data_IF_881574299212
#
_entry.id   IF_881574299212
#
_cell.length_a   1.000
_cell.length_b   1.000
_cell.length_c   1.000
_cell.angle_alpha   90.00
_cell.angle_beta   90.00
_cell.angle_gamma   90.00
#
_symmetry.space_group_name_H-M   'P 1'
#
loop_
_entity.id
_entity.type
_entity.pdbx_description
1 polymer ?
#
# COMPACT_ATOMS: atom_id res chain seq x y z
N UNK A 1 2.11 -60.88 -14.91
CA UNK A 1 1.26 -60.88 -13.49
C UNK A 1 1.46 -59.64 -13.42
N UNK A 2 0.40 -58.51 -14.07
CA UNK A 2 0.12 -57.57 -13.68
C UNK A 2 -0.87 -56.91 -12.72
N UNK A 3 0.37 -56.10 -11.57
CA UNK A 3 -0.53 -55.40 -10.13
C UNK A 3 -1.17 -54.30 -10.27
N UNK A 4 -2.35 -54.30 -10.57
CA UNK A 4 -3.68 -53.14 -10.16
C UNK A 4 -2.99 -52.66 -9.42
N UNK A 5 -2.38 -51.39 -9.85
CA UNK A 5 -2.55 -50.35 -8.41
C UNK A 5 -3.82 -49.98 -7.90
N UNK A 6 -4.32 -50.36 -7.02
CA UNK A 6 -5.83 -49.48 -6.24
C UNK A 6 -5.37 -48.01 -5.53
N UNK A 7 -6.28 -47.08 -6.43
CA UNK A 7 -6.22 -45.87 -6.17
C UNK A 7 -7.12 -45.57 -4.99
N UNK A 8 -6.36 -45.13 -3.80
CA UNK A 8 -7.00 -44.73 -2.48
C UNK A 8 -8.57 -44.13 -3.14
N UNK A 9 -9.74 -44.73 -2.32
CA UNK A 9 -10.90 -44.39 -2.31
C UNK A 9 -11.01 -42.67 -1.77
N UNK A 10 -11.38 -41.61 -2.11
CA UNK A 10 -11.44 -40.62 -1.76
C UNK A 10 -12.47 -40.46 -0.32
N UNK A 11 -11.52 -40.49 0.86
CA UNK A 11 -11.95 -40.00 1.88
C UNK A 11 -12.93 -38.89 1.86
N UNK A 12 -14.00 -39.14 2.96
CA UNK A 12 -14.92 -38.41 3.29
C UNK A 12 -13.86 -37.41 3.92
N UNK A 13 -14.06 -36.19 3.53
CA UNK A 13 -13.81 -34.86 4.11
C UNK A 13 -14.40 -34.71 5.45
N UNK A 14 -13.35 -34.30 6.50
CA UNK A 14 -13.85 -34.42 7.66
C UNK A 14 -14.59 -33.17 8.01
N UNK A 15 -15.93 -33.08 8.20
CA UNK A 15 -16.90 -31.93 8.14
C UNK A 15 -16.46 -31.01 8.85
N UNK A 16 -16.04 -29.92 8.40
CA UNK A 16 -15.75 -28.91 8.66
C UNK A 16 -16.87 -28.32 9.60
N UNK A 17 -16.64 -28.35 10.89
CA UNK A 17 -18.02 -27.39 12.47
C UNK A 17 -17.58 -25.61 11.65
N UNK A 18 -17.61 -25.09 11.46
CA UNK A 18 -17.80 -23.96 11.89
C UNK A 18 -18.92 -23.17 12.57
N UNK A 19 -18.82 -22.21 13.45
CA UNK A 19 -19.73 -21.61 14.53
C UNK A 19 -20.74 -20.49 12.81
N UNK A 20 -21.79 -21.21 12.71
CA UNK A 20 -22.61 -20.22 11.98
C UNK A 20 -23.19 -19.25 12.48
N UNK A 21 -23.07 -18.63 13.65
CA UNK A 21 -23.29 -17.48 14.21
C UNK A 21 -22.32 -16.61 14.15
N UNK A 22 -21.37 -17.32 14.75
CA UNK A 22 -19.93 -16.33 14.28
C UNK A 22 -19.85 -15.55 12.72
N UNK A 23 -19.96 -16.66 11.64
CA UNK A 23 -20.12 -16.13 10.36
C UNK A 23 -20.99 -15.26 10.01
N UNK A 24 -22.20 -15.46 10.62
CA UNK A 24 -23.35 -14.83 9.63
C UNK A 24 -23.20 -13.46 10.72
N UNK A 25 -22.74 -13.29 12.16
CA UNK A 25 -22.64 -11.72 12.58
C UNK A 25 -21.24 -11.40 11.74
N UNK A 26 -19.94 -11.88 11.82
CA UNK A 26 -18.79 -11.40 10.86
C UNK A 26 -19.43 -10.39 9.61
N UNK A 27 -20.30 -11.67 7.87
CA UNK A 27 -20.86 -11.32 7.01
C UNK A 27 -21.59 -9.70 7.19
N UNK A 28 -22.50 -9.80 8.59
CA UNK A 28 -23.24 -8.54 8.52
C UNK A 28 -22.18 -7.35 8.81
N UNK A 29 -21.14 -7.45 9.64
CA UNK A 29 -20.11 -6.50 9.77
C UNK A 29 -19.31 -6.02 8.53
N UNK A 30 -19.26 -7.12 7.79
CA UNK A 30 -18.55 -6.42 6.81
C UNK A 30 -19.52 -6.31 5.57
N UNK A 31 -20.94 -6.41 5.29
CA UNK A 31 -21.94 -5.61 4.59
C UNK A 31 -21.61 -4.04 5.16
N UNK A 32 -22.07 -4.12 6.81
CA UNK A 32 -21.93 -2.50 7.09
C UNK A 32 -20.72 -1.49 6.87
N UNK A 33 -19.30 -2.73 6.60
CA UNK A 33 -18.30 -1.88 6.57
C UNK A 33 -17.92 -1.65 5.03
N UNK A 34 -18.36 -2.42 4.21
CA UNK A 34 -18.86 -1.81 2.86
C UNK A 34 -19.20 -0.82 2.18
N UNK A 35 -20.37 -0.54 3.05
CA UNK A 35 -21.35 0.14 2.86
C UNK A 35 -20.70 1.34 3.50
N UNK A 36 -20.11 1.60 4.46
CA UNK A 36 -19.48 3.09 4.69
C UNK A 36 -18.47 3.58 3.96
N UNK A 37 -17.71 2.49 2.86
CA UNK A 37 -16.36 2.71 1.82
C UNK A 37 -15.46 3.56 2.76
N UNK A 38 -15.18 3.04 4.09
CA UNK A 38 -14.11 3.40 4.66
C UNK A 38 -12.91 1.69 4.67
N UNK A 39 -11.86 2.57 4.28
CA UNK A 39 -10.27 1.11 4.53
C UNK A 39 -10.63 0.73 5.26
N UNK A 40 -10.26 1.14 6.66
CA UNK A 40 -10.01 0.27 7.80
C UNK A 40 -10.73 -0.76 8.31
N UNK A 41 -12.21 0.06 8.59
CA UNK A 41 -13.08 -1.04 9.37
C UNK A 41 -13.56 -2.16 7.77
N UNK A 42 -13.42 -2.53 6.57
CA UNK A 42 -13.73 -3.11 5.45
C UNK A 42 -12.43 -4.02 5.96
N UNK A 43 -11.11 -3.52 6.04
CA UNK A 43 -9.98 -4.71 6.52
C UNK A 43 -10.17 -5.68 7.32
N UNK A 44 -10.57 -4.58 8.77
CA UNK A 44 -10.94 -5.40 10.02
C UNK A 44 -11.75 -6.29 10.03
N UNK A 45 -13.06 -6.02 9.24
CA UNK A 45 -14.63 -6.63 9.13
C UNK A 45 -14.25 -7.84 8.12
N UNK A 46 -13.32 -7.91 7.26
CA UNK A 46 -12.51 -9.43 6.72
C UNK A 46 -11.85 -9.71 7.35
N UNK A 47 -10.84 -9.48 8.27
CA UNK A 47 -10.04 -10.08 9.25
C UNK A 47 -10.98 -10.86 10.11
N UNK A 48 -11.89 -10.67 10.65
CA UNK A 48 -12.81 -11.14 11.60
C UNK A 48 -13.70 -11.85 10.67
N UNK A 49 -14.41 -12.26 9.52
CA UNK A 49 -15.08 -12.95 8.53
C UNK A 49 -13.58 -14.13 8.63
N UNK A 50 -12.21 -13.94 8.17
CA UNK A 50 -11.45 -14.97 8.23
C UNK A 50 -11.33 -15.86 9.15
N UNK A 51 -11.75 -15.00 10.71
CA UNK A 51 -11.41 -15.66 11.82
C UNK A 51 -12.46 -16.92 12.19
N UNK A 52 -13.84 -16.08 11.39
CA UNK A 52 -15.16 -16.89 11.75
C UNK A 52 -14.90 -18.19 10.52
N UNK A 53 -14.66 -18.01 9.74
CA UNK A 53 -14.57 -18.72 8.42
C UNK A 53 -13.65 -20.18 8.39
N UNK A 54 -12.60 -20.21 9.99
CA UNK A 54 -11.58 -21.26 9.92
C UNK A 54 -11.98 -22.38 9.47
N UNK A 55 -11.30 -22.65 8.73
CA UNK A 55 -11.52 -24.24 7.68
C UNK A 55 -12.22 -24.30 6.85
N UNK A 56 -12.86 -22.86 6.14
CA UNK A 56 -13.46 -23.15 4.89
C UNK A 56 -12.91 -22.38 3.65
N UNK A 57 -12.71 -23.19 2.66
CA UNK A 57 -12.36 -22.98 1.74
C UNK A 57 -12.37 -21.93 1.29
N UNK A 58 -11.41 -20.95 0.75
CA UNK A 58 -11.35 -19.53 0.45
C UNK A 58 -12.05 -19.45 -0.91
N UNK A 59 -12.84 -20.59 -1.86
CA UNK A 59 -13.55 -20.19 -3.10
C UNK A 59 -15.43 -20.48 -2.25
N UNK A 60 -15.48 -21.11 -1.28
CA UNK A 60 -16.81 -21.13 -0.56
C UNK A 60 -16.96 -19.88 0.15
N UNK A 61 -15.93 -19.74 1.09
CA UNK A 61 -16.17 -17.92 1.32
C UNK A 61 -16.51 -16.92 0.33
N UNK A 62 -16.25 -16.74 -0.35
CA UNK A 62 -16.23 -15.92 -1.35
C UNK A 62 -17.15 -16.00 -2.35
N UNK A 63 -18.17 -17.18 -2.62
CA UNK A 63 -19.28 -17.08 -2.74
C UNK A 63 -20.24 -17.34 -2.04
N UNK A 64 -20.07 -17.59 -0.47
CA UNK A 64 -21.02 -16.84 0.49
C UNK A 64 -21.14 -15.22 0.60
N UNK A 65 -20.11 -14.57 0.49
CA UNK A 65 -19.34 -13.02 0.91
C UNK A 65 -20.08 -12.21 -0.69
N UNK A 66 -19.98 -12.60 -1.69
CA UNK A 66 -20.45 -12.26 -3.28
C UNK A 66 -22.06 -12.41 -3.09
N UNK A 67 -22.77 -13.35 -2.89
CA UNK A 67 -24.30 -13.57 -2.31
C UNK A 67 -24.34 -12.44 -1.51
N UNK A 68 -24.24 -12.37 -0.09
CA UNK A 68 -24.29 -11.56 0.82
C UNK A 68 -24.01 -9.94 0.64
N UNK A 69 -23.02 -9.75 -0.40
CA UNK A 69 -22.89 -7.99 -0.67
C UNK A 69 -23.71 -7.59 -2.39
N UNK A 70 -24.16 -8.59 -3.11
CA UNK A 70 -24.47 -8.46 -4.21
C UNK A 70 -23.66 -7.56 -5.57
N UNK A 71 -22.29 -7.76 -4.93
CA UNK A 71 -21.43 -7.27 -5.20
C UNK A 71 -20.00 -7.82 -5.25
N UNK A 72 -19.07 -7.88 -6.64
CA UNK A 72 -17.47 -9.08 -6.41
C UNK A 72 -16.85 -8.10 -5.21
N UNK A 73 -16.68 -9.09 -3.97
CA UNK A 73 -16.24 -8.29 -2.64
C UNK A 73 -14.71 -7.86 -3.42
N UNK A 74 -13.98 -9.24 -3.97
CA UNK A 74 -12.74 -9.17 -4.26
C UNK A 74 -12.18 -7.63 -4.49
N UNK A 75 -12.47 -7.25 -5.71
CA UNK A 75 -12.13 -6.09 -6.03
C UNK A 75 -12.53 -5.00 -4.63
N UNK A 76 -13.38 -4.95 -4.26
CA UNK A 76 -13.72 -4.09 -3.09
C UNK A 76 -12.16 -4.05 -2.01
N UNK A 77 -12.25 -5.28 -1.63
CA UNK A 77 -10.62 -5.43 -0.65
C UNK A 77 -9.56 -5.26 -1.15
N UNK A 78 -9.51 -5.79 -2.60
CA UNK A 78 -8.29 -5.45 -3.11
C UNK A 78 -7.95 -4.08 -3.20
N UNK A 79 -9.10 -3.00 -3.37
CA UNK A 79 -8.82 -1.32 -3.25
C UNK A 79 -8.88 -0.85 -1.82
N UNK A 80 -9.66 -1.93 -1.09
CA UNK A 80 -9.17 -1.34 0.58
C UNK A 80 -7.72 -1.62 1.17
N UNK A 81 -7.20 -2.58 0.99
CA UNK A 81 -5.97 -3.19 1.28
C UNK A 81 -5.04 -2.72 0.41
N UNK A 82 -5.20 -1.92 -0.74
CA UNK A 82 -4.55 -1.18 -1.61
C UNK A 82 -4.25 0.23 -1.22
N UNK A 83 -5.46 0.61 -0.43
CA UNK A 83 -4.83 1.97 0.44
C UNK A 83 -4.75 2.25 1.82
N UNK A 84 -4.69 0.57 1.85
CA UNK A 84 -4.59 0.66 3.85
C UNK A 84 -3.49 1.64 4.38
N UNK A 85 -3.62 2.68 5.27
CA UNK A 85 -2.87 4.07 5.84
C UNK A 85 -1.82 2.79 6.39
N UNK A 86 -0.56 3.50 6.70
CA UNK A 86 0.35 3.16 7.98
C UNK A 86 -0.17 4.15 8.59
N UNK A 87 -0.11 3.55 10.16
CA UNK A 87 -0.88 3.96 10.80
C UNK A 87 0.14 4.77 12.39
N UNK A 88 1.79 5.07 11.26
CA UNK A 88 2.40 5.77 12.48
C UNK A 88 2.68 6.84 11.46
N UNK A 89 2.24 7.27 10.34
CA UNK A 89 2.51 8.64 9.66
C UNK A 89 1.30 9.35 9.16
N UNK A 90 1.38 10.27 8.87
CA UNK A 90 0.58 10.85 7.56
C UNK A 90 0.76 10.78 6.51
N UNK A 91 0.78 9.51 5.41
CA UNK A 91 0.75 9.11 4.31
C UNK A 91 2.57 8.84 3.79
N UNK A 92 2.80 8.73 4.55
CA UNK A 92 4.12 7.76 4.37
C UNK A 92 5.37 9.13 4.72
N UNK A 93 5.45 10.07 5.65
CA UNK A 93 6.16 11.17 5.35
C UNK A 93 5.70 11.42 7.10
N UNK A 94 7.25 12.29 7.67
CA UNK A 94 7.47 13.06 9.19
C UNK A 94 8.25 14.06 8.98
N UNK A 95 7.58 14.62 10.27
CA UNK A 95 8.33 16.13 10.17
C UNK A 95 9.44 15.37 10.53
N UNK A 96 10.90 15.85 10.12
CA UNK A 96 12.21 15.89 10.51
C UNK A 96 12.46 16.36 12.08
N UNK A 97 13.02 15.23 13.07
CA UNK A 97 12.71 15.60 14.60
C UNK A 97 14.30 16.63 14.78
N UNK A 98 14.88 16.28 14.12
CA UNK A 98 16.01 17.76 14.27
C UNK A 98 16.10 19.04 13.67
N UNK A 99 15.27 19.08 13.06
CA UNK A 99 14.96 20.87 12.94
C UNK A 99 13.37 21.26 13.07
N UNK A 100 12.77 20.04 13.61
CA UNK A 100 11.14 20.20 13.57
C UNK A 100 10.37 20.40 12.51
N UNK A 101 10.92 20.49 11.62
CA UNK A 101 10.16 20.75 10.20
C UNK A 101 10.54 21.96 9.15
N UNK A 102 11.44 22.61 9.90
CA UNK A 102 11.83 23.87 9.50
C UNK A 102 12.97 24.04 7.71
N UNK A 103 13.44 22.85 7.83
CA UNK A 103 14.63 22.01 7.39
C UNK A 103 16.18 23.14 7.62
N UNK A 104 16.42 23.72 8.55
CA UNK A 104 16.85 24.53 9.12
C UNK A 104 17.69 23.88 10.85
N UNK A 105 18.50 24.18 11.17
CA UNK A 105 19.18 23.57 12.52
C UNK A 105 19.93 25.05 12.77
N UNK A 106 20.57 26.22 11.78
CA UNK A 106 20.81 27.53 12.46
C UNK A 106 20.63 28.06 11.45
N UNK A 107 20.63 29.77 11.76
CA UNK A 107 20.05 30.71 10.78
C UNK A 107 21.31 30.60 9.33
N UNK A 108 20.17 30.07 8.13
CA UNK A 108 20.81 29.81 7.21
C UNK A 108 21.58 28.68 6.80
N UNK A 109 21.55 27.69 7.96
CA UNK A 109 22.42 25.76 7.72
C UNK A 109 21.39 24.84 8.10
N UNK A 110 20.86 24.26 6.44
CA UNK A 110 20.53 23.12 6.24
C UNK A 110 20.72 22.11 7.12
N UNK A 111 19.48 21.65 7.53
CA UNK A 111 19.45 20.23 8.77
C UNK A 111 19.83 19.34 7.58
N UNK A 112 21.18 18.52 8.17
CA UNK A 112 21.61 17.29 7.44
C UNK A 112 21.17 16.84 7.48
N UNK A 113 20.39 15.92 8.75
CA UNK A 113 19.44 14.52 8.56
C UNK A 113 18.57 14.63 7.57
N UNK A 114 17.33 16.11 7.17
CA UNK A 114 16.86 15.80 6.04
C UNK A 114 17.70 16.60 4.96
N UNK A 115 18.30 17.02 4.27
CA UNK A 115 19.02 17.97 3.79
C UNK A 115 18.37 19.33 3.65
N UNK A 116 17.60 19.36 4.21
CA UNK A 116 17.03 21.03 4.44
C UNK A 116 15.26 20.90 3.81
N UNK A 117 14.72 19.34 3.78
CA UNK A 117 13.59 19.63 3.24
C UNK A 117 12.50 19.69 4.63
N UNK A 118 12.74 19.30 5.65
CA UNK A 118 11.79 19.36 6.62
C UNK A 118 11.29 18.11 6.98
N UNK A 119 11.17 17.35 5.71
CA UNK A 119 10.54 16.16 6.47
C UNK A 119 11.35 14.71 5.79
N UNK A 120 11.10 13.71 6.22
CA UNK A 120 11.56 12.79 6.05
C UNK A 120 10.89 11.30 5.63
N UNK A 121 11.27 10.57 5.19
CA UNK A 121 10.31 9.25 5.34
C UNK A 121 9.78 8.75 6.72
N UNK A 122 9.05 8.27 6.58
CA UNK A 122 8.56 7.29 8.03
C UNK A 122 9.14 6.11 8.29
N UNK A 123 9.85 6.17 8.87
CA UNK A 123 10.67 4.71 9.48
C UNK A 123 9.97 3.66 9.46
N UNK A 124 8.66 3.83 9.33
CA UNK A 124 8.02 2.39 9.87
C UNK A 124 7.43 2.29 8.01
N UNK A 125 6.91 2.74 7.55
CA UNK A 125 6.58 2.69 6.37
C UNK A 125 7.86 2.62 5.52
N UNK A 126 8.78 3.11 5.86
CA UNK A 126 9.71 3.66 4.76
C UNK A 126 9.50 4.85 3.26
N UNK A 127 8.30 5.58 3.72
CA UNK A 127 8.15 6.52 2.68
C UNK A 127 6.75 5.66 1.95
N UNK A 128 6.57 5.08 2.00
CA UNK A 128 5.16 4.41 0.97
C UNK A 128 4.00 4.86 1.56
N UNK A 129 3.23 5.15 2.73
CA UNK A 129 2.00 5.43 2.77
C UNK A 129 1.57 4.12 3.12
N UNK A 130 1.93 3.12 2.86
CA UNK A 130 0.86 1.78 3.15
C UNK A 130 1.28 1.01 4.30
N UNK A 131 -0.05 0.67 4.93
CA UNK A 131 0.48 -0.63 5.78
C UNK A 131 1.18 -1.63 5.30
N UNK A 132 1.69 -2.11 6.53
CA UNK A 132 2.89 -3.27 6.26
C UNK A 132 2.30 -4.56 5.60
N UNK A 133 2.45 -5.28 4.36
CA UNK A 133 2.18 -6.40 3.63
C UNK A 133 2.00 -6.99 4.36
N UNK A 134 2.41 -7.96 5.30
CA UNK A 134 2.29 -8.79 6.08
C UNK A 134 0.78 -9.10 7.03
N UNK A 135 0.21 -7.40 6.90
CA UNK A 135 -1.30 -7.51 7.01
C UNK A 135 -2.13 -7.92 5.68
N UNK A 136 -1.79 -8.25 4.49
CA UNK A 136 -2.67 -8.48 3.41
C UNK A 136 -2.63 -9.83 2.91
N UNK A 137 -4.08 -10.05 3.41
CA UNK A 137 -4.35 -11.42 3.48
C UNK A 137 -3.70 -11.94 2.29
N UNK A 138 -2.82 -13.43 2.04
CA UNK A 138 -2.29 -13.71 1.08
C UNK A 138 -3.46 -14.13 -0.13
N UNK A 139 -4.30 -14.43 -0.19
CA UNK A 139 -5.33 -14.37 -1.31
C UNK A 139 -5.22 -12.91 -1.98
N UNK A 140 -4.93 -11.85 -1.40
CA UNK A 140 -5.21 -10.52 -2.22
C UNK A 140 -3.56 -9.53 -2.65
N UNK A 141 -2.42 -10.64 -2.07
CA UNK A 141 -1.17 -9.70 -1.93
C UNK A 141 -1.30 -9.58 -3.62
N UNK A 142 -1.34 -10.16 -4.53
CA UNK A 142 -0.71 -10.04 -6.05
C UNK A 142 -1.58 -9.09 -6.63
N UNK A 143 -3.01 -9.15 -6.02
CA UNK A 143 -3.99 -8.50 -7.07
C UNK A 143 -3.82 -6.36 -5.75
N UNK A 144 -3.45 -6.57 -4.87
CA UNK A 144 -2.65 -5.15 -4.25
C UNK A 144 -1.58 -4.69 -4.91
N UNK A 145 -0.33 -5.63 -5.27
CA UNK A 145 0.83 -5.16 -5.49
C UNK A 145 0.62 -4.83 -6.98
N UNK A 146 -0.32 -5.57 -7.77
CA UNK A 146 -0.81 -4.95 -9.68
C UNK A 146 -1.62 -3.62 -8.95
N UNK A 147 -2.44 -3.58 -8.41
CA UNK A 147 -2.91 -1.81 -8.24
C UNK A 147 -2.58 -1.21 -7.02
N UNK A 148 -1.77 -1.04 -6.72
CA UNK A 148 -0.15 -0.72 -5.67
C UNK A 148 0.02 0.06 -6.87
N UNK A 149 1.02 -0.75 -7.87
CA UNK A 149 2.05 -0.03 -9.32
C UNK A 149 1.04 0.34 -10.16
N UNK A 150 -0.10 0.02 -10.37
CA UNK A 150 -1.05 1.24 -11.10
C UNK A 150 -1.01 1.72 -10.41
N UNK A 151 -1.35 2.40 -9.39
CA UNK A 151 -0.89 3.59 -8.59
C UNK A 151 -0.19 4.46 -8.87
N UNK A 152 1.36 3.73 -8.40
CA UNK A 152 2.22 4.17 -8.64
C UNK A 152 2.73 4.80 -9.89
N UNK A 153 2.18 4.55 -11.27
CA UNK A 153 2.33 4.47 -13.24
C UNK A 153 1.93 6.03 -13.18
N UNK A 154 0.59 5.77 -12.40
CA UNK A 154 0.14 7.14 -12.35
C UNK A 154 0.27 8.55 -11.27
N UNK A 155 1.04 8.18 -11.05
CA UNK A 155 1.85 9.22 -9.93
C UNK A 155 3.24 9.65 -10.34
N UNK A 156 3.83 8.50 -11.16
CA UNK A 156 4.94 9.00 -11.94
C UNK A 156 4.55 9.83 -13.51
N UNK A 157 3.33 8.84 -14.01
CA UNK A 157 2.86 10.25 -14.83
C UNK A 157 2.69 11.61 -14.74
N UNK A 158 2.13 12.02 -13.75
CA UNK A 158 1.46 12.98 -13.26
C UNK A 158 2.73 13.95 -12.87
N UNK A 159 4.10 13.20 -12.14
CA UNK A 159 4.93 13.80 -11.72
C UNK A 159 5.86 14.12 -13.27
N UNK A 160 5.65 13.50 -14.44
CA UNK A 160 6.65 13.53 -15.72
C UNK A 160 5.87 15.07 -15.81
N UNK A 161 4.33 15.06 -16.20
CA UNK A 161 4.11 15.92 -16.34
C UNK A 161 4.17 18.04 -15.95
N UNK A 162 4.00 17.28 -14.26
CA UNK A 162 3.94 18.96 -13.54
C UNK A 162 5.48 19.17 -13.58
N UNK A 163 6.54 17.86 -13.60
CA UNK A 163 7.86 18.37 -13.43
C UNK A 163 8.81 18.74 -14.98
N UNK A 164 8.07 18.35 -16.24
CA UNK A 164 8.20 18.65 -17.10
C UNK A 164 7.97 20.08 -17.29
N UNK A 165 6.84 20.88 -16.79
CA UNK A 165 6.36 22.20 -16.82
C UNK A 165 7.18 23.33 -16.20
N UNK A 166 7.45 22.72 -14.45
CA UNK A 166 7.76 23.71 -13.50
C UNK A 166 9.60 24.02 -14.16
N UNK A 167 9.20 25.05 -13.58
CA UNK A 167 10.65 25.92 -14.51
C UNK A 167 11.03 26.28 -12.95
N UNK A 168 12.65 26.68 -12.93
CA UNK A 168 12.81 26.72 -11.59
C UNK A 168 12.83 27.97 -11.01
N UNK A 169 12.63 29.12 -11.67
CA UNK A 169 11.31 30.23 -10.79
C UNK A 169 9.93 29.70 -10.12
N UNK A 170 9.31 29.09 -11.00
CA UNK A 170 8.31 28.67 -10.49
C UNK A 170 8.37 27.62 -8.94
N UNK A 171 9.18 26.80 -9.42
CA UNK A 171 9.32 26.27 -7.90
C UNK A 171 10.09 26.84 -6.69
N UNK A 172 10.85 28.24 -6.73
CA UNK A 172 11.22 29.12 -6.02
C UNK A 172 10.31 30.20 -5.79
N UNK A 173 9.29 30.43 -6.22
CA UNK A 173 8.40 30.84 -5.75
C UNK A 173 7.18 30.27 -5.23
N UNK A 174 7.13 29.21 -4.87
CA UNK A 174 5.92 28.37 -4.22
C UNK A 174 5.85 28.90 -3.03
N UNK A 175 4.51 28.59 -2.29
CA UNK A 175 5.04 28.85 -0.83
C UNK A 175 4.99 27.99 -0.05
N UNK A 176 6.14 28.17 1.33
CA UNK A 176 5.93 27.26 1.99
C UNK A 176 5.30 25.85 1.89
N UNK A 177 3.89 26.26 1.72
CA UNK A 177 3.07 25.06 2.29
C UNK A 177 2.99 24.17 0.80
N UNK A 178 2.92 24.81 -0.22
CA UNK A 178 2.53 24.06 -1.22
C UNK A 178 4.32 23.38 -1.83
N UNK A 179 5.73 24.08 -1.46
CA UNK A 179 6.89 23.45 -1.17
C UNK A 179 7.06 22.33 -0.62
N UNK A 180 6.00 22.14 0.50
CA UNK A 180 6.27 21.19 1.70
C UNK A 180 5.54 19.88 1.12
N UNK A 181 3.95 20.44 0.82
CA UNK A 181 2.64 19.31 0.15
C UNK A 181 3.83 18.83 -1.55
N UNK A 182 4.34 19.25 -1.63
CA UNK A 182 4.88 18.98 -2.71
C UNK A 182 6.09 17.86 -2.67
N UNK A 183 7.18 17.89 -1.83
CA UNK A 183 8.26 17.40 -1.48
C UNK A 183 7.77 15.99 -0.55
N UNK A 184 6.65 16.24 0.26
CA UNK A 184 5.91 15.33 0.60
C UNK A 184 5.14 14.49 -0.26
N UNK A 185 5.18 14.76 -1.56
CA UNK A 185 4.16 13.68 -2.21
C UNK A 185 5.99 13.03 -3.26
N UNK A 186 6.62 13.77 -3.51
CA UNK A 186 8.06 13.44 -3.51
C UNK A 186 8.71 12.10 -2.78
N UNK A 187 8.89 12.60 -1.88
CA UNK A 187 9.37 11.48 -1.42
C UNK A 187 8.23 10.17 -0.89
N UNK A 188 7.08 10.46 -0.72
CA UNK A 188 6.21 9.57 -1.05
C UNK A 188 6.11 8.57 -2.44
N UNK A 189 6.13 9.02 -3.28
CA UNK A 189 6.53 8.19 -4.52
C UNK A 189 8.14 7.36 -4.65
N UNK A 190 9.30 8.13 -4.31
CA UNK A 190 10.46 7.66 -4.36
C UNK A 190 10.29 6.19 -3.23
N UNK A 191 9.28 6.57 -1.83
CA UNK A 191 9.22 5.59 -0.98
C UNK A 191 8.53 4.02 -1.71
N UNK A 192 7.59 4.40 -2.18
CA UNK A 192 6.58 3.28 -3.23
C UNK A 192 7.52 2.67 -4.14
N UNK A 193 8.43 3.24 -5.22
CA UNK A 193 9.03 2.77 -5.81
C UNK A 193 10.21 1.94 -5.57
N UNK A 194 10.73 2.47 -4.61
CA UNK A 194 11.80 1.85 -3.90
C UNK A 194 11.39 0.49 -3.05
N UNK A 195 10.16 0.43 -2.56
CA UNK A 195 9.31 -0.40 -2.06
C UNK A 195 8.81 -1.66 -2.88
N UNK A 196 8.54 -1.29 -4.29
CA UNK A 196 8.11 -1.75 -5.16
C UNK A 196 9.03 -2.46 -6.09
N UNK A 197 9.86 -2.08 -6.20
CA UNK A 197 11.12 -2.21 -6.81
C UNK A 197 12.01 -3.54 -5.71
N UNK A 198 11.66 -3.93 -4.76
CA UNK A 198 12.55 -4.56 -3.53
C UNK A 198 11.57 -6.46 -3.95
N UNK A 199 10.87 -6.14 -4.63
CA UNK A 199 9.92 -7.32 -4.60
C UNK A 199 9.89 -8.06 -5.55
N UNK A 200 10.21 -9.69 -4.85
CA UNK A 200 10.41 -10.59 -5.60
C UNK A 200 9.05 -11.15 -6.47
N UNK A 201 8.11 -10.85 -6.19
CA UNK A 201 6.21 -11.32 -6.47
C UNK A 201 6.38 -10.14 -7.60
N UNK A 202 7.27 -9.47 -8.33
CA UNK A 202 7.12 -8.51 -9.38
C UNK A 202 6.75 -9.48 -10.38
N UNK A 203 8.27 -10.61 -10.37
CA UNK A 203 8.08 -11.24 -11.46
C UNK A 203 9.02 -10.61 -12.93
N UNK A 204 8.96 -9.23 -12.57
CA UNK A 204 9.83 -8.59 -13.68
C UNK A 204 11.15 -7.60 -13.45
N UNK A 205 11.96 -8.59 -13.77
CA UNK A 205 13.35 -7.61 -13.37
C UNK A 205 13.55 -6.65 -14.08
N UNK A 206 13.03 -6.41 -15.34
CA UNK A 206 13.50 -5.24 -15.78
C UNK A 206 12.26 -3.62 -15.37
N UNK A 207 11.52 -4.37 -15.08
CA UNK A 207 10.45 -3.58 -14.59
C UNK A 207 10.50 -2.63 -12.98
N UNK A 208 11.43 -4.29 -11.89
CA UNK A 208 12.21 -3.78 -10.78
C UNK A 208 13.31 -2.59 -10.76
N UNK A 209 14.15 -2.95 -12.08
CA UNK A 209 15.38 -2.24 -12.57
C UNK A 209 14.92 -0.87 -12.86
N UNK A 210 13.61 -0.78 -13.95
CA UNK A 210 12.88 0.49 -13.94
C UNK A 210 12.49 1.35 -12.80
N UNK A 211 11.64 1.03 -11.49
CA UNK A 211 11.17 1.72 -10.69
C UNK A 211 12.41 1.90 -9.94
N UNK A 212 13.44 1.17 -9.38
CA UNK A 212 14.46 1.43 -9.10
C UNK A 212 15.25 2.89 -9.34
N UNK A 213 15.50 3.00 -10.95
CA UNK A 213 16.03 3.70 -11.48
C UNK A 213 15.47 5.15 -11.05
N UNK A 214 13.73 5.25 -11.48
CA UNK A 214 12.88 6.58 -11.08
C UNK A 214 12.85 6.71 -9.79
N UNK A 215 13.31 6.10 -8.71
CA UNK A 215 13.55 6.20 -7.28
C UNK A 215 14.58 7.10 -7.04
N UNK A 216 15.96 6.97 -7.46
CA UNK A 216 16.86 7.39 -7.57
C UNK A 216 16.89 8.40 -8.26
N UNK A 217 16.23 9.04 -9.61
CA UNK A 217 15.94 9.52 -9.97
C UNK A 217 15.33 11.10 -9.33
N UNK A 218 14.23 10.63 -8.62
CA UNK A 218 13.30 11.28 -7.76
C UNK A 218 14.14 11.94 -6.77
N UNK A 219 15.19 10.91 -6.00
CA UNK A 219 16.31 11.37 -4.74
C UNK A 219 17.19 12.78 -5.03
N UNK A 220 17.33 12.68 -6.32
CA UNK A 220 18.35 13.48 -6.85
C UNK A 220 17.93 14.70 -6.98
N UNK A 221 16.30 14.50 -7.41
CA UNK A 221 15.75 16.06 -7.18
C UNK A 221 15.10 16.81 -6.10
N UNK A 222 14.58 15.64 -4.85
CA UNK A 222 14.44 16.30 -3.78
C UNK A 222 16.04 16.97 -3.29
N UNK A 223 17.36 16.40 -3.32
CA UNK A 223 18.51 17.11 -3.23
C UNK A 223 18.15 18.09 -3.80
N UNK A 224 18.62 18.57 -4.82
CA UNK A 224 18.41 19.58 -5.44
C UNK A 224 17.23 21.03 -5.64
N UNK A 225 16.15 19.91 -4.92
CA UNK A 225 15.22 21.20 -4.49
C UNK A 225 15.51 22.06 -2.57
N UNK A 226 16.12 21.20 -2.16
CA UNK A 226 16.48 21.45 -0.90
C UNK A 226 17.66 22.15 -0.36
N UNK A 227 18.26 22.35 -1.90
CA UNK A 227 19.54 23.43 -1.83
C UNK A 227 18.79 24.77 -2.36
N UNK A 228 17.72 24.93 -2.70
CA UNK A 228 17.00 26.22 -3.73
C UNK A 228 16.23 27.09 -2.76
#
# INVERSE_FOLDING_TARGET
MSTEAQTPSAGSDPAVLYDSDALSRALAELRRAAESRRVEPLCTAYQHLRIAARGMRLGELFQIVDRELEAPVENVLVSAYSHRHCFMCDDGTSLCAHCEGTGYVEENRLCPQCGGLGLTPCGFCEGTGWADRQNIPPEFRKAVIERQLAHVRRDLQRAGETLAKATRQALDSLSATDRRALLAWLLRLQGRMSHLAGLDDLGDSEQQARLGAMATRIEKCLEKLARG
#
